data_IF_464367425779
#
_entry.id   IF_464367425779
#
_cell.length_a   1.000
_cell.length_b   1.000
_cell.length_c   1.000
_cell.angle_alpha   90.00
_cell.angle_beta   90.00
_cell.angle_gamma   90.00
#
_symmetry.space_group_name_H-M   'P 1'
#
loop_
_entity.id
_entity.type
_entity.pdbx_description
1 polymer ?
#
# COMPACT_ATOMS: atom_id res chain seq x y z
N UNK A 1 23.40 -5.72 -14.72
CA UNK A 1 22.66 -7.46 -14.36
C UNK A 1 22.93 -7.82 -15.36
N UNK A 2 23.20 -9.47 -14.66
CA UNK A 2 24.17 -10.59 -15.74
C UNK A 2 23.16 -11.53 -16.96
N UNK A 3 21.83 -11.12 -16.77
CA UNK A 3 20.85 -11.88 -17.73
C UNK A 3 20.45 -11.32 -18.86
N UNK A 4 20.51 -9.87 -19.11
CA UNK A 4 19.62 -9.05 -20.80
C UNK A 4 18.27 -9.22 -20.74
N UNK A 5 17.42 -9.72 -19.67
CA UNK A 5 16.27 -9.57 -19.27
C UNK A 5 15.68 -8.56 -18.98
N UNK A 6 15.00 -7.68 -19.55
CA UNK A 6 14.08 -6.45 -19.39
C UNK A 6 13.76 -7.10 -17.75
N UNK A 7 14.07 -5.82 -16.54
CA UNK A 7 13.34 -5.41 -15.69
C UNK A 7 11.74 -6.03 -15.46
N UNK A 8 11.43 -6.12 -14.36
CA UNK A 8 9.53 -6.06 -14.29
C UNK A 8 9.13 -5.09 -13.53
N UNK A 9 8.00 -4.97 -14.47
CA UNK A 9 7.26 -3.40 -13.21
C UNK A 9 6.94 -4.44 -11.89
N UNK A 10 6.73 -4.23 -11.27
CA UNK A 10 5.95 -4.33 -9.79
C UNK A 10 4.93 -3.42 -9.34
N UNK A 11 3.36 -3.58 -9.35
CA UNK A 11 2.28 -2.90 -8.99
C UNK A 11 1.39 -3.48 -7.73
N UNK A 12 1.40 -2.50 -7.08
CA UNK A 12 1.07 -3.45 -5.44
C UNK A 12 -0.06 -2.30 -5.76
N UNK A 13 -1.46 -3.13 -5.47
CA UNK A 13 -2.79 -3.02 -4.96
C UNK A 13 -2.93 -2.83 -4.21
N UNK A 14 -3.64 -1.88 -3.06
CA UNK A 14 -3.32 -1.95 -1.70
C UNK A 14 -4.39 -1.23 -0.95
N UNK A 15 -5.88 -1.83 -1.47
CA UNK A 15 -6.82 -0.70 -0.64
C UNK A 15 -7.05 -1.15 0.54
N UNK A 16 -8.05 0.06 0.82
CA UNK A 16 -8.00 0.12 3.24
C UNK A 16 -9.32 -0.76 3.15
N UNK A 17 -9.41 -0.90 4.79
CA UNK A 17 -10.68 -1.99 5.13
C UNK A 17 -11.19 -3.23 3.93
N UNK A 18 -10.40 -3.89 3.13
CA UNK A 18 -11.17 -4.76 2.52
C UNK A 18 -11.28 -6.03 3.37
N UNK A 19 -12.21 -6.68 3.19
CA UNK A 19 -12.63 -7.77 4.31
C UNK A 19 -12.32 -9.34 3.38
N UNK A 20 -11.89 -10.15 3.79
CA UNK A 20 -11.21 -11.53 2.95
C UNK A 20 -12.07 -11.80 2.20
N UNK A 21 -13.32 -11.76 2.30
CA UNK A 21 -14.78 -12.60 1.65
C UNK A 21 -15.65 -11.25 0.76
N UNK A 22 -14.86 -10.09 0.53
CA UNK A 22 -15.31 -9.34 -0.21
C UNK A 22 -14.67 -9.54 -2.02
N UNK A 23 -14.99 -10.36 -2.26
CA UNK A 23 -14.08 -11.01 -3.39
C UNK A 23 -14.94 -12.08 -4.24
N UNK A 24 -15.46 -12.47 -5.15
CA UNK A 24 -16.43 -13.29 -5.77
C UNK A 24 -16.25 -14.86 -5.50
N UNK A 25 -14.44 -15.34 -5.33
CA UNK A 25 -14.04 -16.13 -5.19
C UNK A 25 -14.46 -16.97 -3.82
N UNK A 26 -14.46 -15.77 -3.17
CA UNK A 26 -15.18 -17.02 -1.42
C UNK A 26 -16.58 -16.41 -1.12
N UNK A 27 -17.41 -15.14 -1.78
CA UNK A 27 -18.52 -15.02 -1.54
C UNK A 27 -19.51 -14.95 -3.38
N UNK A 28 -20.90 -15.85 -3.27
CA UNK A 28 -21.44 -16.00 -4.54
C UNK A 28 -21.92 -14.29 -4.83
N UNK A 29 -22.17 -13.52 -3.81
CA UNK A 29 -22.77 -12.85 -4.32
C UNK A 29 -22.35 -11.68 -4.56
N UNK A 30 -20.70 -11.56 -4.27
CA UNK A 30 -19.86 -10.27 -4.70
C UNK A 30 -19.89 -10.75 -6.06
N UNK A 31 -19.80 -9.71 -7.13
CA UNK A 31 -19.12 -9.77 -8.82
C UNK A 31 -18.16 -8.84 -8.55
N UNK A 32 -16.56 -9.40 -8.84
CA UNK A 32 -15.43 -9.20 -9.56
C UNK A 32 -14.50 -9.64 -10.24
N UNK A 33 -15.26 -9.42 -11.32
CA UNK A 33 -14.76 -10.64 -12.23
C UNK A 33 -13.59 -10.44 -12.57
N UNK A 34 -13.00 -8.65 -12.48
CA UNK A 34 -11.27 -8.43 -12.67
C UNK A 34 -10.67 -9.12 -12.05
N UNK A 35 -10.84 -9.02 -10.48
CA UNK A 35 -10.06 -9.73 -9.61
C UNK A 35 -10.14 -11.34 -9.54
N UNK A 36 -11.55 -11.76 -9.40
CA UNK A 36 -11.35 -13.03 -9.87
C UNK A 36 -10.27 -13.77 -11.52
N UNK A 37 -10.81 -13.56 -12.31
CA UNK A 37 -9.72 -13.45 -13.18
C UNK A 37 -7.95 -13.47 -12.60
N UNK A 38 -7.87 -12.36 -11.92
CA UNK A 38 -6.45 -11.70 -11.32
C UNK A 38 -6.32 -13.41 -10.80
N UNK A 39 -7.03 -13.42 -9.51
CA UNK A 39 -6.66 -14.81 -8.74
C UNK A 39 -6.64 -16.24 -9.48
N UNK A 40 -7.26 -16.49 -10.41
CA UNK A 40 -7.69 -17.54 -11.43
C UNK A 40 -5.78 -17.90 -12.12
N UNK A 41 -5.80 -16.63 -12.75
CA UNK A 41 -4.11 -16.13 -13.28
C UNK A 41 -2.87 -16.35 -12.53
N UNK A 42 -2.67 -16.39 -11.23
CA UNK A 42 -1.86 -15.98 -10.27
C UNK A 42 -2.29 -17.25 -8.59
N UNK A 43 -1.87 -16.49 -7.57
CA UNK A 43 -1.78 -17.39 -6.42
C UNK A 43 -2.52 -16.54 -5.70
N UNK A 44 -3.38 -17.23 -4.93
CA UNK A 44 -4.18 -16.59 -3.87
C UNK A 44 -4.06 -17.32 -2.89
N UNK A 45 -3.24 -16.14 -1.29
CA UNK A 45 -3.16 -16.52 -0.40
C UNK A 45 -4.81 -16.65 0.33
N UNK A 46 -5.38 -17.58 1.01
CA UNK A 46 -6.80 -17.85 1.66
C UNK A 46 -6.37 -17.47 2.88
N UNK A 47 -4.89 -17.25 3.70
CA UNK A 47 -4.35 -17.20 5.04
C UNK A 47 -3.38 -16.07 5.06
N UNK A 48 -3.98 -15.29 4.81
CA UNK A 48 -3.02 -13.51 4.83
C UNK A 48 -3.66 -12.69 5.64
N UNK A 49 -2.69 -12.80 6.93
CA UNK A 49 -3.28 -11.62 7.78
C UNK A 49 -2.40 -10.82 8.20
N UNK A 50 -2.88 -9.37 8.45
CA UNK A 50 -2.36 -8.22 8.97
C UNK A 50 -1.95 -8.12 10.47
N UNK A 51 -0.63 -7.96 10.43
CA UNK A 51 -0.14 -7.85 12.37
C UNK A 51 -0.63 -7.21 13.09
N UNK A 52 -1.61 -6.16 13.09
CA UNK A 52 -1.86 -5.22 13.19
C UNK A 52 -3.22 -4.82 12.50
N UNK A 53 -4.65 -4.61 13.24
CA UNK A 53 -5.52 -4.02 12.58
C UNK A 53 -5.85 -2.63 12.69
N UNK A 54 -4.79 -1.56 12.17
CA UNK A 54 -5.01 -0.71 12.04
C UNK A 54 -3.92 0.29 11.02
N UNK A 55 -5.10 1.22 10.38
CA UNK A 55 -4.56 1.41 9.00
C UNK A 55 -2.98 1.95 8.79
N UNK A 56 -2.60 2.81 9.81
CA UNK A 56 -1.14 3.60 9.55
C UNK A 56 -0.12 2.12 10.37
N UNK A 57 -0.35 1.63 11.56
CA UNK A 57 0.42 0.61 11.81
C UNK A 57 0.68 -0.75 10.62
N UNK A 58 -0.29 -1.20 10.05
CA UNK A 58 -0.41 -1.94 8.98
C UNK A 58 0.59 -1.53 7.70
N UNK A 59 -0.05 -0.25 7.17
CA UNK A 59 1.08 0.68 6.10
C UNK A 59 2.52 0.47 6.13
N UNK A 60 3.32 0.87 8.42
CA UNK A 60 4.35 0.77 8.53
C UNK A 60 5.09 -0.71 8.26
N UNK A 61 3.98 -1.52 8.53
CA UNK A 61 4.22 -2.94 8.71
C UNK A 61 4.55 -3.50 6.69
N UNK A 62 3.61 -2.92 6.18
CA UNK A 62 3.82 -2.95 4.79
C UNK A 62 4.85 -2.74 3.52
N UNK A 63 5.12 -1.38 4.10
CA UNK A 63 6.49 -0.79 4.09
C UNK A 63 7.63 -1.29 4.09
N UNK A 64 7.71 -1.41 5.61
CA UNK A 64 9.22 -2.04 6.01
C UNK A 64 9.32 -3.56 5.93
N UNK A 65 8.64 -4.47 6.18
CA UNK A 65 8.50 -6.21 6.95
C UNK A 65 8.55 -6.40 7.49
N UNK A 66 8.47 -5.15 8.89
CA UNK A 66 9.22 -5.01 10.05
C UNK A 66 7.79 -5.52 10.75
N UNK A 67 7.57 -6.09 12.04
CA UNK A 67 6.71 -5.81 13.31
C UNK A 67 6.94 -4.57 13.61
N UNK A 68 5.05 -4.15 14.70
CA UNK A 68 5.36 -3.19 14.71
C UNK A 68 6.45 -2.70 15.90
N UNK A 69 6.27 -3.61 16.69
CA UNK A 69 7.52 -3.77 18.03
C UNK A 69 9.39 -3.01 17.09
N UNK A 70 9.41 -3.32 16.12
CA UNK A 70 10.93 -3.12 15.39
C UNK A 70 10.54 -1.72 14.43
N UNK A 71 9.50 -1.47 14.10
CA UNK A 71 8.92 0.02 13.05
C UNK A 71 8.43 1.27 14.12
N UNK A 72 8.02 1.03 15.25
CA UNK A 72 7.28 1.60 16.04
C UNK A 72 6.77 2.89 16.29
N UNK A 73 5.97 2.48 15.18
CA UNK A 73 5.13 3.64 14.39
C UNK A 73 3.86 3.36 15.10
N UNK A 74 3.59 3.56 16.81
CA UNK A 74 2.36 3.25 17.09
C UNK A 74 1.62 4.31 17.19
N UNK A 75 2.01 5.91 17.11
CA UNK A 75 0.84 6.81 17.14
C UNK A 75 0.30 7.30 15.37
N UNK A 76 -0.60 7.38 15.29
CA UNK A 76 -0.92 8.23 13.88
C UNK A 76 -0.23 9.81 13.94
N UNK A 77 -0.05 9.51 12.57
CA UNK A 77 0.68 11.04 12.12
C UNK A 77 2.21 10.89 13.32
N UNK A 78 2.55 10.31 13.24
CA UNK A 78 3.87 10.02 13.88
C UNK A 78 4.88 8.38 12.93
N UNK A 79 4.71 8.64 11.97
CA UNK A 79 5.81 7.29 11.08
C UNK A 79 7.42 7.31 12.22
N UNK A 80 7.43 6.80 12.97
CA UNK A 80 8.91 6.27 13.56
C UNK A 80 10.21 5.44 12.20
N UNK A 81 9.21 4.52 11.57
CA UNK A 81 9.32 3.80 10.35
C UNK A 81 10.03 5.12 9.55
N UNK A 82 9.41 5.54 9.21
CA UNK A 82 9.69 6.73 7.81
C UNK A 82 10.83 7.78 8.23
N UNK A 83 11.74 7.85 9.61
CA UNK A 83 12.72 8.50 9.80
C UNK A 83 14.16 7.80 9.82
N UNK A 84 15.16 7.95 9.18
CA UNK A 84 16.63 7.63 8.87
C UNK A 84 16.94 6.25 8.93
N UNK A 85 17.51 5.65 9.34
CA UNK A 85 17.41 4.28 8.73
C UNK A 85 16.67 3.06 8.67
N UNK A 86 15.85 3.48 9.25
CA UNK A 86 14.43 2.27 9.33
C UNK A 86 13.71 2.90 7.68
N UNK A 87 13.76 3.79 7.56
CA UNK A 87 13.04 4.51 6.00
C UNK A 87 14.15 4.00 5.25
N UNK A 88 15.17 3.94 4.88
CA UNK A 88 16.79 3.34 4.33
C UNK A 88 16.53 2.05 3.87
N UNK A 89 15.79 1.04 5.13
CA UNK A 89 15.58 -0.36 4.89
C UNK A 89 14.19 -0.71 4.34
N UNK A 90 13.49 -0.03 3.79
CA UNK A 90 11.79 0.05 3.63
C UNK A 90 11.65 -0.77 2.07
N UNK A 91 11.62 -1.71 1.30
CA UNK A 91 11.15 -2.26 0.04
C UNK A 91 11.13 -1.51 -1.26
N UNK A 92 10.56 0.15 -1.19
CA UNK A 92 10.59 1.19 -1.77
C UNK A 92 11.60 1.70 -2.23
N UNK A 93 12.74 2.02 -0.99
CA UNK A 93 13.79 2.52 -1.05
C UNK A 93 14.78 1.88 -1.75
N UNK A 94 15.03 0.07 -1.61
CA UNK A 94 15.63 -0.84 -1.32
C UNK A 94 15.44 -1.19 -3.23
N UNK A 95 14.23 -1.00 -3.83
CA UNK A 95 13.91 -0.84 -5.55
C UNK A 95 14.61 0.16 -5.71
N UNK A 96 14.37 1.64 -5.36
CA UNK A 96 15.04 2.85 -6.20
C UNK A 96 16.42 2.62 -6.18
N UNK A 97 17.36 2.22 -4.71
CA UNK A 97 18.72 1.96 -4.97
C UNK A 97 19.07 0.22 -5.53
N UNK A 98 18.29 -0.19 -6.41
CA UNK A 98 18.30 -0.74 -7.18
C UNK A 98 18.69 -0.27 -8.52
N UNK A 99 17.73 0.58 -9.11
CA UNK A 99 17.59 1.53 -9.94
C UNK A 99 15.93 1.54 -10.77
N UNK A 100 15.11 0.71 -9.66
CA UNK A 100 13.85 0.95 -9.96
C UNK A 100 12.75 2.95 -10.01
N UNK A 101 11.98 3.54 -10.79
CA UNK A 101 11.43 4.27 -10.59
C UNK A 101 10.52 3.75 -9.57
N UNK A 102 10.06 4.33 -8.38
CA UNK A 102 9.04 4.07 -7.63
C UNK A 102 7.81 5.20 -7.01
N UNK A 103 7.17 4.87 -7.31
CA UNK A 103 5.80 5.64 -7.43
C UNK A 103 4.64 5.48 -6.82
N UNK A 104 4.50 6.65 -5.71
CA UNK A 104 3.08 5.99 -4.64
C UNK A 104 1.74 6.98 -5.28
N UNK A 105 0.56 6.44 -5.25
CA UNK A 105 -0.84 6.88 -5.66
C UNK A 105 -1.51 6.47 -4.32
N UNK A 106 -2.43 7.39 -3.91
CA UNK A 106 -3.45 7.19 -2.79
C UNK A 106 -3.22 7.44 -1.60
N UNK A 107 -3.14 6.82 -0.27
CA UNK A 107 -3.55 7.39 1.03
C UNK A 107 -2.16 6.64 1.83
N UNK A 108 -1.10 7.71 2.66
CA UNK A 108 -0.27 7.34 3.17
C UNK A 108 -0.24 7.81 4.39
N UNK A 109 -1.10 8.27 4.91
CA UNK A 109 -1.79 8.14 6.25
C UNK A 109 -1.06 9.10 7.51
N UNK A 110 0.63 9.43 6.97
CA UNK A 110 1.67 9.91 7.75
C UNK A 110 1.81 11.55 7.72
N UNK A 111 0.96 12.14 7.91
CA UNK A 111 1.49 13.93 7.65
C UNK A 111 2.16 14.38 8.25
N UNK A 112 3.53 14.00 8.44
CA UNK A 112 4.55 15.74 9.47
C UNK A 112 5.71 15.73 8.39
N UNK A 113 5.98 15.54 7.35
CA UNK A 113 7.05 15.45 6.79
C UNK A 113 6.78 15.19 4.92
N UNK A 114 6.94 16.38 4.57
CA UNK A 114 6.95 16.61 2.75
C UNK A 114 7.98 16.71 2.17
N UNK A 115 9.31 15.11 2.86
CA UNK A 115 9.84 14.87 1.99
C UNK A 115 9.63 14.14 0.62
N UNK A 116 10.12 14.31 -0.44
CA UNK A 116 10.37 13.21 -1.66
C UNK A 116 10.41 12.68 -1.11
N UNK A 117 9.97 11.23 -0.78
CA UNK A 117 10.02 9.95 -0.08
C UNK A 117 10.34 9.10 -1.43
N UNK A 118 9.48 9.36 -2.74
CA UNK A 118 9.04 8.30 -3.29
C UNK A 118 9.94 9.40 -4.85
N UNK A 119 10.64 8.63 -6.02
CA UNK A 119 10.86 9.33 -6.96
C UNK A 119 9.30 10.05 -7.73
N UNK A 120 8.48 9.42 -7.48
CA UNK A 120 6.93 10.79 -7.49
C UNK A 120 6.08 10.13 -7.16
N UNK A 121 4.70 11.19 -5.98
CA UNK A 121 4.02 10.78 -5.38
C UNK A 121 2.36 11.43 -5.61
N UNK A 122 1.63 11.29 -5.44
CA UNK A 122 0.48 12.11 -5.47
C UNK A 122 -0.70 11.23 -4.25
N UNK A 123 -1.30 12.03 -3.27
CA UNK A 123 -1.43 11.65 -1.92
C UNK A 123 -2.94 11.69 -2.48
N UNK A 124 -4.27 11.07 -1.44
CA UNK A 124 -5.02 11.32 -1.45
C UNK A 124 -5.49 10.98 -0.36
N UNK A 125 -5.33 11.50 0.44
CA UNK A 125 -6.17 11.45 2.22
C UNK A 125 -7.22 11.96 2.04
N UNK A 126 -7.91 11.76 3.43
CA UNK A 126 -9.39 11.62 3.40
C UNK A 126 -10.42 11.59 2.12
N UNK A 127 -10.16 11.34 0.91
CA UNK A 127 -10.99 11.28 -0.19
C UNK A 127 -11.01 9.51 -0.42
N UNK A 128 -12.19 9.28 0.03
CA UNK A 128 -13.03 8.19 -0.39
C UNK A 128 -13.90 8.10 -1.78
N UNK A 129 -13.53 9.29 -2.53
CA UNK A 129 -14.86 9.36 -3.96
C UNK A 129 -14.37 10.21 -4.82
N UNK A 130 -13.70 9.59 -5.60
CA UNK A 130 -13.51 10.71 -7.14
C UNK A 130 -14.55 9.94 -8.13
N UNK A 131 -16.02 11.51 -8.08
CA UNK A 131 -16.24 11.59 -9.28
C UNK A 131 -15.82 10.72 -10.83
N UNK A 132 -16.68 10.26 -11.56
CA UNK A 132 -16.14 10.01 -12.79
C UNK A 132 -16.43 11.68 -13.56
N UNK A 133 -15.06 12.06 -14.02
CA UNK A 133 -14.50 13.31 -14.11
C UNK A 133 -14.06 13.97 -12.99
N UNK A 134 -13.22 14.05 -12.02
CA UNK A 134 -13.02 15.09 -11.21
C UNK A 134 -13.28 15.41 -10.40
N UNK A 135 -14.92 15.32 -10.05
CA UNK A 135 -15.52 16.07 -8.84
C UNK A 135 -15.54 14.78 -7.69
N UNK A 136 -14.70 15.38 -6.76
CA UNK A 136 -14.48 14.25 -5.67
C UNK A 136 -16.14 15.24 -4.74
N UNK A 137 -16.40 14.19 -4.18
CA UNK A 137 -17.26 14.15 -2.87
C UNK A 137 -16.28 14.27 -1.41
N UNK A 138 -16.30 14.87 -0.72
CA UNK A 138 -15.48 14.75 0.64
C UNK A 138 -16.44 13.69 1.80
N UNK A 139 -15.69 13.01 2.15
CA UNK A 139 -16.35 12.06 3.33
C UNK A 139 -16.07 13.13 4.66
N UNK A 140 -17.25 13.20 5.25
CA UNK A 140 -17.30 13.27 6.86
C UNK A 140 -15.85 12.30 7.31
N UNK A 141 -15.11 12.97 7.56
CA UNK A 141 -14.20 11.83 8.78
C UNK A 141 -14.89 11.70 10.10
N UNK A 142 -15.08 10.62 10.48
CA UNK A 142 -15.23 10.15 11.76
C UNK A 142 -14.15 10.57 13.08
#
# INVERSE_FOLDING_TARGET
MKDGRKRMNVLILYPDDWRHNTIGKENPIIQTPFLDSLADDGIRFRQNAVTTSICWQSRATLFSGQWASRHQSYKLKCPHFSKGRLWNQTWPILLEKDGYFVGHVGKWQFHSDNRERFSWSKYHEGKHWYGRFGRGLVAAED
#
